data_IF_612234076396
#
_entry.id   IF_612234076396
#
_cell.length_a   1.000
_cell.length_b   1.000
_cell.length_c   1.000
_cell.angle_alpha   90.00
_cell.angle_beta   90.00
_cell.angle_gamma   90.00
#
_symmetry.space_group_name_H-M   'P 1'
#
loop_
_entity.id
_entity.type
_entity.pdbx_description
1 polymer ?
#
# COMPACT_ATOMS: atom_id res chain seq x y z
N UNK A 1 6.58 28.88 -19.01
CA UNK A 1 6.16 27.86 -18.33
C UNK A 1 7.53 27.09 -17.36
N UNK A 2 7.40 27.35 -16.07
CA UNK A 2 8.36 27.27 -15.05
C UNK A 2 8.64 26.00 -15.27
N UNK A 3 9.97 25.49 -15.34
CA UNK A 3 10.36 23.97 -15.39
C UNK A 3 10.97 24.27 -13.62
N UNK A 4 9.77 23.41 -13.16
CA UNK A 4 9.76 23.64 -11.80
C UNK A 4 11.18 22.36 -11.00
N UNK A 5 12.06 22.50 -10.62
CA UNK A 5 13.19 21.52 -10.50
C UNK A 5 12.65 19.82 -10.17
N UNK A 6 12.48 18.72 -11.23
CA UNK A 6 12.25 17.23 -10.93
C UNK A 6 12.81 17.00 -9.61
N UNK A 7 13.53 17.92 -8.03
CA UNK A 7 14.34 17.15 -7.39
C UNK A 7 13.91 18.05 -6.15
N UNK A 8 13.23 19.47 -6.15
CA UNK A 8 12.16 19.78 -5.31
C UNK A 8 11.44 18.96 -4.41
N UNK A 9 11.95 19.12 -3.07
CA UNK A 9 11.50 18.43 -1.77
C UNK A 9 10.10 18.83 -1.80
N UNK A 10 9.26 17.54 -1.71
CA UNK A 10 7.64 17.61 -1.52
C UNK A 10 7.62 17.14 -0.20
N UNK A 11 7.01 17.95 0.75
CA UNK A 11 6.99 17.09 1.82
C UNK A 11 6.09 16.29 2.32
N UNK A 12 4.94 16.35 1.28
CA UNK A 12 3.15 15.80 1.11
C UNK A 12 3.91 14.26 0.61
N UNK A 13 5.01 13.90 0.25
CA UNK A 13 5.94 12.74 -0.48
C UNK A 13 6.55 11.71 0.82
N UNK A 14 6.56 12.60 1.99
CA UNK A 14 7.23 11.88 3.40
C UNK A 14 6.21 12.05 4.32
N UNK A 15 4.84 11.50 4.22
CA UNK A 15 3.96 11.31 5.44
C UNK A 15 3.89 9.22 5.73
N UNK A 16 4.63 8.79 5.73
CA UNK A 16 4.56 7.49 5.61
C UNK A 16 3.54 6.85 4.67
N UNK A 17 2.64 6.00 5.86
CA UNK A 17 1.17 5.82 4.97
C UNK A 17 -0.09 6.75 5.28
N UNK A 18 0.52 8.17 5.60
CA UNK A 18 -0.69 9.20 5.28
C UNK A 18 -0.49 9.85 3.85
N UNK A 19 0.66 9.85 3.25
CA UNK A 19 1.14 10.17 2.09
C UNK A 19 -0.35 9.84 0.96
N UNK A 20 -0.82 10.98 0.59
CA UNK A 20 -1.87 10.84 -0.67
C UNK A 20 -0.89 9.80 -1.91
N UNK A 21 -1.43 9.43 -2.72
CA UNK A 21 -0.86 8.29 -3.83
C UNK A 21 -0.01 9.32 -4.89
N UNK A 22 0.63 8.44 -5.00
CA UNK A 22 1.58 9.96 -6.59
C UNK A 22 2.52 8.85 -7.21
N UNK A 23 2.72 8.65 -8.56
CA UNK A 23 3.70 8.52 -9.06
C UNK A 23 5.24 8.32 -8.27
N UNK A 24 5.86 6.88 -8.04
CA UNK A 24 6.97 6.95 -7.67
C UNK A 24 8.00 6.81 -8.55
N UNK A 25 9.41 7.22 -8.61
CA UNK A 25 10.52 6.77 -9.40
C UNK A 25 10.24 5.70 -9.76
N UNK A 26 10.64 5.69 -11.46
CA UNK A 26 11.33 4.30 -12.05
C UNK A 26 12.11 4.33 -12.78
N UNK A 27 13.25 3.33 -12.72
CA UNK A 27 14.33 3.49 -13.81
C UNK A 27 14.21 3.22 -14.85
N UNK A 28 13.09 2.12 -15.35
CA UNK A 28 12.62 1.53 -16.15
C UNK A 28 10.91 1.62 -16.42
N UNK A 29 10.66 2.70 -17.73
CA UNK A 29 10.00 3.17 -18.56
C UNK A 29 8.38 2.62 -17.90
N UNK A 30 7.24 2.74 -17.12
CA UNK A 30 5.83 1.93 -16.94
C UNK A 30 5.64 2.11 -18.27
N UNK A 31 5.69 2.39 -19.01
CA UNK A 31 4.90 2.35 -20.46
C UNK A 31 4.51 1.31 -20.54
N UNK A 32 3.36 0.86 -21.23
CA UNK A 32 3.24 -0.81 -22.01
C UNK A 32 4.31 -0.69 -23.27
N UNK A 33 5.78 -1.69 -23.45
CA UNK A 33 6.45 -1.29 -24.38
C UNK A 33 5.83 -2.12 -26.05
N UNK A 34 6.63 -1.32 -26.72
CA UNK A 34 6.14 -0.85 -27.81
C UNK A 34 6.11 -3.03 -28.45
N UNK A 35 4.73 -2.80 -29.48
CA UNK A 35 4.64 -4.57 -29.72
C UNK A 35 4.21 -5.69 -28.30
N UNK A 36 3.98 -5.01 -27.29
CA UNK A 36 3.46 -5.81 -26.56
C UNK A 36 2.07 -5.47 -26.50
N UNK A 37 1.15 -6.61 -26.04
CA UNK A 37 -0.30 -6.19 -25.77
C UNK A 37 -0.74 -7.43 -24.43
N UNK A 38 -1.29 -6.22 -23.27
CA UNK A 38 -1.75 -6.81 -21.89
C UNK A 38 -3.09 -8.16 -22.29
N UNK A 39 -2.71 -9.15 -21.88
CA UNK A 39 -3.56 -10.61 -21.75
C UNK A 39 -4.15 -10.43 -20.47
N UNK A 40 -3.95 -10.15 -19.33
CA UNK A 40 -4.35 -10.15 -18.45
C UNK A 40 -3.57 -8.89 -16.93
N UNK A 41 -4.74 -8.57 -16.32
CA UNK A 41 -3.86 -7.54 -15.23
C UNK A 41 -4.60 -8.59 -13.91
N UNK A 42 -3.86 -8.05 -12.69
CA UNK A 42 -4.75 -8.06 -11.27
C UNK A 42 -3.96 -7.06 -10.80
N UNK A 43 -5.22 -6.31 -10.05
CA UNK A 43 -5.07 -5.75 -9.45
C UNK A 43 -5.16 -5.23 -7.96
N UNK A 44 -4.24 -4.76 -6.96
CA UNK A 44 -4.74 -4.19 -5.82
C UNK A 44 -4.56 -3.09 -5.07
N UNK A 45 -5.77 -2.34 -4.39
CA UNK A 45 -5.85 -1.32 -4.37
C UNK A 45 -5.63 -1.28 -2.50
N UNK A 46 -5.10 -0.20 -2.38
CA UNK A 46 -5.46 0.55 -0.91
C UNK A 46 -6.69 1.58 -0.61
N UNK A 47 -7.53 1.40 0.37
CA UNK A 47 -8.35 2.44 0.41
C UNK A 47 -8.10 3.86 0.08
N UNK A 48 -8.33 4.95 -0.15
CA UNK A 48 -8.29 6.36 -0.18
C UNK A 48 -8.16 6.79 1.02
N UNK A 49 -7.36 8.70 1.13
CA UNK A 49 -7.36 8.74 2.23
C UNK A 49 -8.44 9.19 3.19
N UNK A 50 -8.16 8.93 4.72
CA UNK A 50 -9.12 8.87 5.72
C UNK A 50 -8.77 9.93 6.60
N UNK A 51 -9.99 10.19 7.47
CA UNK A 51 -9.90 10.77 8.82
C UNK A 51 -9.22 10.24 9.62
N UNK A 52 -8.95 10.81 10.45
CA UNK A 52 -7.59 10.33 11.51
C UNK A 52 -8.62 9.35 12.55
N UNK A 53 -8.28 8.38 13.22
CA UNK A 53 -8.90 8.31 15.16
C UNK A 53 -7.93 9.44 15.98
N UNK A 54 -9.48 10.14 16.35
CA UNK A 54 -9.15 11.34 17.04
C UNK A 54 -8.03 11.43 18.00
N UNK A 55 -7.47 12.82 18.14
CA UNK A 55 -6.13 12.70 19.51
C UNK A 55 -6.39 14.24 19.77
N UNK A 56 -6.89 14.10 21.07
CA UNK A 56 -7.08 15.41 21.60
C UNK A 56 -6.04 15.88 22.77
N UNK A 57 -5.49 16.82 22.70
CA UNK A 57 -4.60 17.46 23.68
C UNK A 57 -5.11 18.76 24.85
N UNK A 58 -4.86 18.39 25.87
CA UNK A 58 -5.15 19.47 26.76
C UNK A 58 -4.15 20.14 27.05
N UNK A 59 -3.96 21.43 26.52
CA UNK A 59 -3.18 21.97 26.59
C UNK A 59 -3.91 24.12 27.07
N UNK A 60 -3.38 24.66 28.29
CA UNK A 60 -3.78 25.95 28.30
C UNK A 60 -3.17 27.18 27.85
N UNK A 61 -2.06 26.72 27.30
CA UNK A 61 -1.27 27.80 26.72
C UNK A 61 -0.39 27.76 25.52
N UNK A 62 0.16 28.52 24.62
CA UNK A 62 -0.21 28.28 23.20
C UNK A 62 0.74 29.73 22.74
N UNK A 63 2.40 29.26 21.92
CA UNK A 63 3.28 29.81 21.67
C UNK A 63 2.69 30.12 20.34
N UNK A 64 3.20 31.66 19.93
CA UNK A 64 2.59 32.25 18.72
C UNK A 64 2.37 31.10 17.46
N UNK A 65 3.46 30.29 17.26
CA UNK A 65 3.51 29.44 15.56
C UNK A 65 2.41 28.12 16.16
N UNK A 66 2.07 27.77 17.02
CA UNK A 66 0.99 26.99 17.68
C UNK A 66 -0.05 27.00 18.06
N UNK A 67 -0.79 28.53 18.00
CA UNK A 67 -2.44 28.84 18.36
C UNK A 67 -3.00 28.38 17.53
N UNK A 68 -2.68 27.51 16.40
CA UNK A 68 -4.07 27.22 15.68
C UNK A 68 -4.53 26.05 15.89
N UNK A 69 -3.77 25.08 16.96
CA UNK A 69 -4.14 23.61 18.05
C UNK A 69 -4.86 24.69 19.44
N UNK A 70 -5.21 25.84 19.53
CA UNK A 70 -6.06 26.27 20.42
C UNK A 70 -7.39 26.19 19.71
N UNK A 71 -7.85 26.15 18.25
CA UNK A 71 -8.90 26.74 17.97
C UNK A 71 -9.32 24.95 16.88
N UNK A 72 -8.52 23.97 17.43
CA UNK A 72 -7.98 23.15 16.84
C UNK A 72 -9.71 21.88 16.96
N UNK A 73 -10.58 22.24 16.55
CA UNK A 73 -11.73 21.27 16.73
C UNK A 73 -12.24 20.10 15.86
N UNK A 74 -12.18 18.92 16.49
CA UNK A 74 -11.85 17.66 15.41
C UNK A 74 -13.73 16.80 15.51
N UNK A 75 -14.58 17.62 14.32
CA UNK A 75 -15.73 17.32 13.84
C UNK A 75 -15.31 16.14 12.48
N UNK A 76 -15.14 15.10 12.36
CA UNK A 76 -15.25 14.14 11.34
C UNK A 76 -15.78 13.05 11.67
N UNK A 77 -15.97 12.10 11.21
CA UNK A 77 -16.38 10.74 11.72
C UNK A 77 -15.36 9.97 11.04
N UNK A 78 -14.47 9.60 12.24
CA UNK A 78 -13.51 9.07 12.56
C UNK A 78 -13.34 7.53 11.46
N UNK A 79 -11.92 6.90 11.10
CA UNK A 79 -11.83 6.31 9.74
C UNK A 79 -12.41 6.43 8.79
N UNK A 80 -13.27 7.38 8.19
CA UNK A 80 -14.30 7.09 7.19
C UNK A 80 -13.32 7.51 5.77
N UNK A 81 -13.59 7.75 4.80
CA UNK A 81 -12.85 8.54 3.69
C UNK A 81 -13.10 9.93 3.69
N UNK A 82 -12.08 10.63 3.39
CA UNK A 82 -12.13 12.13 3.06
C UNK A 82 -12.86 12.50 2.07
N UNK A 83 -13.53 13.60 1.61
CA UNK A 83 -13.48 13.51 0.11
C UNK A 83 -12.69 13.82 -0.75
N UNK A 84 -10.89 14.06 -0.03
CA UNK A 84 -10.05 13.97 -1.12
C UNK A 84 -9.78 12.77 -1.30
N UNK A 85 -10.00 11.99 -0.22
CA UNK A 85 -9.67 10.15 -0.60
C UNK A 85 -11.04 9.75 -1.37
N UNK A 86 -12.28 10.29 -1.37
CA UNK A 86 -12.92 9.73 -2.49
C UNK A 86 -12.58 10.09 -3.69
N UNK A 87 -11.99 11.10 -4.19
CA UNK A 87 -11.83 11.59 -5.82
C UNK A 87 -10.17 10.44 -6.12
N UNK A 88 -9.26 10.77 -4.86
CA UNK A 88 -8.08 9.88 -4.76
C UNK A 88 -8.81 8.77 -5.63
N UNK A 89 -9.40 7.98 -5.14
CA UNK A 89 -10.12 6.16 -5.82
C UNK A 89 -11.10 6.30 -6.95
N UNK A 90 -11.47 7.22 -7.17
CA UNK A 90 -12.25 7.54 -8.06
C UNK A 90 -11.59 7.70 -9.44
N UNK A 91 -9.88 8.54 -9.30
CA UNK A 91 -8.91 8.78 -10.57
C UNK A 91 -8.43 7.75 -10.86
N UNK A 92 -8.34 6.68 -9.25
CA UNK A 92 -7.01 5.32 -9.40
C UNK A 92 -8.18 4.62 -10.60
N UNK A 93 -9.52 4.35 -10.58
CA UNK A 93 -10.63 3.68 -11.52
C UNK A 93 -10.31 4.39 -12.61
N UNK A 94 -10.11 5.59 -13.01
CA UNK A 94 -10.36 5.98 -14.47
C UNK A 94 -9.05 6.30 -14.69
N UNK A 95 -7.84 6.12 -13.98
CA UNK A 95 -6.61 6.29 -14.46
C UNK A 95 -5.97 4.53 -15.15
N UNK A 96 -6.64 3.01 -14.20
CA UNK A 96 -6.86 1.95 -14.21
C UNK A 96 -7.34 1.51 -15.94
N UNK A 97 -8.69 2.60 -16.11
CA UNK A 97 -9.20 2.23 -17.42
C UNK A 97 -8.34 2.87 -18.81
N UNK A 98 -7.99 3.81 -18.54
CA UNK A 98 -6.96 4.63 -19.47
C UNK A 98 -5.52 3.80 -19.69
N UNK A 99 -5.37 2.97 -18.61
CA UNK A 99 -3.90 2.78 -19.16
C UNK A 99 -4.23 0.76 -19.75
N UNK A 100 -5.47 0.39 -19.12
CA UNK A 100 -5.80 -1.08 -19.69
C UNK A 100 -6.92 -1.10 -20.87
N UNK A 101 -7.28 0.14 -21.20
CA UNK A 101 -8.71 0.59 -22.06
C UNK A 101 -8.74 -0.69 -23.04
N UNK A 102 -7.42 -1.10 -23.70
CA UNK A 102 -7.63 -2.09 -25.09
C UNK A 102 -8.02 -3.42 -24.41
N UNK A 103 -7.79 -3.45 -22.98
CA UNK A 103 -8.51 -5.39 -22.09
C UNK A 103 -9.49 -4.64 -21.80
N UNK A 104 -9.87 -3.76 -20.73
CA UNK A 104 -11.26 -2.93 -20.64
C UNK A 104 -12.42 -2.99 -21.59
N UNK A 105 -12.12 -2.22 -22.63
CA UNK A 105 -13.56 -2.37 -23.39
C UNK A 105 -14.06 -3.89 -23.71
N UNK A 106 -13.46 -4.93 -23.67
CA UNK A 106 -13.72 -5.87 -23.86
C UNK A 106 -14.22 -6.84 -22.93
N UNK A 107 -13.51 -6.71 -21.37
CA UNK A 107 -13.45 -7.67 -20.61
C UNK A 107 -13.97 -6.78 -19.05
N UNK A 108 -15.19 -7.07 -18.42
CA UNK A 108 -15.61 -7.04 -16.98
C UNK A 108 -14.35 -7.39 -16.08
N UNK A 109 -14.28 -6.64 -15.22
CA UNK A 109 -13.02 -7.14 -14.05
C UNK A 109 -13.82 -7.64 -13.19
N UNK A 110 -13.41 -9.00 -12.68
CA UNK A 110 -14.00 -9.55 -11.45
C UNK A 110 -13.44 -8.91 -9.64
N UNK A 111 -14.15 -8.55 -8.96
CA UNK A 111 -13.79 -7.17 -8.01
C UNK A 111 -13.66 -8.34 -6.64
N UNK A 112 -13.06 -7.93 -6.07
CA UNK A 112 -13.30 -8.66 -4.05
C UNK A 112 -12.90 -7.55 -3.42
N UNK A 113 -13.53 -7.64 -2.02
CA UNK A 113 -12.46 -6.43 -1.10
C UNK A 113 -12.81 -7.43 0.43
N UNK A 114 -11.81 -6.80 1.08
CA UNK A 114 -12.26 -6.79 2.81
C UNK A 114 -13.55 -6.64 3.02
N UNK A 115 -14.27 -7.14 4.40
CA UNK A 115 -15.83 -6.31 4.72
C UNK A 115 -15.22 -5.38 5.73
N UNK A 116 -14.70 -4.15 5.30
CA UNK A 116 -14.60 -2.82 6.20
C UNK A 116 -14.68 -1.57 4.95
N UNK A 117 -15.99 -0.89 6.03
CA UNK A 117 -16.73 0.25 5.56
C UNK A 117 -15.56 1.23 4.76
N UNK A 118 -14.83 1.30 4.66
CA UNK A 118 -13.96 2.50 3.92
C UNK A 118 -13.37 1.64 2.46
N UNK A 119 -13.44 0.63 2.86
CA UNK A 119 -12.83 0.03 1.75
C UNK A 119 -13.86 -0.80 0.61
N UNK A 120 -14.75 -0.99 1.24
CA UNK A 120 -16.14 -0.86 0.50
C UNK A 120 -16.62 0.12 -0.20
N UNK A 121 -16.38 0.69 0.19
CA UNK A 121 -16.85 2.38 -0.35
C UNK A 121 -15.62 2.82 -0.90
N UNK A 122 -14.03 2.63 -0.81
CA UNK A 122 -13.53 2.57 -2.02
C UNK A 122 -13.64 1.93 -3.14
N UNK A 123 -13.92 0.28 -3.42
CA UNK A 123 -14.63 -0.03 -4.65
C UNK A 123 -15.76 0.61 -4.94
N UNK A 124 -16.80 1.17 -4.44
CA UNK A 124 -17.66 1.97 -5.21
C UNK A 124 -17.63 3.05 -5.78
N UNK A 125 -16.43 3.85 -5.23
CA UNK A 125 -15.87 4.86 -5.73
C UNK A 125 -15.10 4.62 -7.03
N UNK A 126 -14.41 3.92 -7.26
CA UNK A 126 -12.75 2.94 -8.12
C UNK A 126 -14.18 2.37 -9.59
N UNK A 127 -14.84 2.03 -9.11
CA UNK A 127 -15.95 1.26 -10.28
C UNK A 127 -16.57 2.93 -10.84
N UNK A 128 -17.29 3.84 -10.11
CA UNK A 128 -17.88 4.96 -10.60
C UNK A 128 -16.43 5.20 -11.68
N UNK A 129 -15.53 5.38 -11.36
CA UNK A 129 -13.77 5.83 -11.96
C UNK A 129 -13.65 5.06 -13.44
N UNK A 130 -13.87 3.74 -13.09
CA UNK A 130 -13.51 2.96 -14.39
C UNK A 130 -14.27 2.51 -15.40
N UNK A 131 -15.86 3.31 -14.79
CA UNK A 131 -17.02 3.03 -15.78
C UNK A 131 -17.61 4.94 -16.47
N UNK A 132 -16.62 5.32 -15.89
CA UNK A 132 -17.05 6.73 -15.85
C UNK A 132 -16.72 7.62 -17.66
N UNK A 133 -15.61 7.13 -18.26
CA UNK A 133 -15.30 7.41 -19.66
C UNK A 133 -16.01 6.27 -20.64
N UNK A 134 -16.78 5.10 -20.24
CA UNK A 134 -17.27 4.25 -20.94
C UNK A 134 -18.79 4.28 -21.24
N UNK A 135 -19.42 5.28 -22.46
CA UNK A 135 -20.30 5.49 -22.63
C UNK A 135 -21.76 4.47 -22.63
N UNK A 136 -21.56 3.46 -22.71
CA UNK A 136 -22.25 2.26 -22.82
C UNK A 136 -22.57 1.18 -22.28
N UNK A 137 -21.68 1.43 -20.59
CA UNK A 137 -21.67 0.60 -19.83
C UNK A 137 -22.04 1.09 -18.25
N UNK A 138 -23.20 0.65 -17.54
CA UNK A 138 -23.87 1.29 -16.45
C UNK A 138 -23.00 0.61 -15.39
N UNK A 139 -22.72 1.96 -14.44
CA UNK A 139 -21.77 2.28 -13.46
C UNK A 139 -21.71 1.29 -12.28
N UNK A 140 -22.95 0.38 -12.62
CA UNK A 140 -23.24 -0.65 -11.51
C UNK A 140 -23.45 -2.01 -11.89
N UNK A 141 -23.14 -2.14 -13.10
CA UNK A 141 -23.01 -3.87 -13.56
C UNK A 141 -22.34 -4.69 -12.90
N UNK A 142 -20.89 -4.93 -12.03
CA UNK A 142 -20.03 -5.54 -11.41
C UNK A 142 -20.40 -6.11 -10.00
N UNK A 143 -20.83 -7.21 -10.19
CA UNK A 143 -20.85 -7.37 -7.96
C UNK A 143 -19.54 -7.45 -7.65
N UNK A 144 -19.60 -7.10 -6.35
CA UNK A 144 -18.31 -7.29 -5.39
C UNK A 144 -17.96 -8.24 -4.45
N UNK A 145 -17.45 -9.12 -4.76
CA UNK A 145 -17.85 -10.10 -3.61
C UNK A 145 -17.00 -9.61 -2.19
N UNK A 146 -17.74 -9.64 -1.46
CA UNK A 146 -16.97 -8.98 0.18
C UNK A 146 -16.54 -10.04 1.03
N UNK A 147 -15.51 -10.00 1.77
CA UNK A 147 -14.99 -11.15 2.61
C UNK A 147 -14.85 -10.72 3.70
N UNK A 148 -15.80 -11.34 4.53
CA UNK A 148 -15.64 -10.89 5.76
C UNK A 148 -14.46 -10.40 6.40
N UNK A 149 -14.50 -10.04 7.42
CA UNK A 149 -12.91 -9.65 8.46
C UNK A 149 -13.22 -10.20 9.77
N UNK A 150 -14.22 -11.04 10.05
CA UNK A 150 -14.57 -11.66 11.08
C UNK A 150 -13.53 -12.64 12.14
N UNK A 151 -13.37 -12.78 13.13
CA UNK A 151 -12.17 -13.57 14.04
C UNK A 151 -12.40 -15.03 13.20
N UNK A 152 -11.66 -15.69 12.80
CA UNK A 152 -11.22 -16.85 12.28
C UNK A 152 -11.75 -17.24 11.06
N UNK A 153 -12.04 -15.88 10.64
CA UNK A 153 -12.40 -16.15 9.23
C UNK A 153 -11.26 -16.32 7.70
N UNK A 154 -11.35 -16.81 7.40
CA UNK A 154 -9.96 -17.21 6.15
C UNK A 154 -9.82 -16.16 4.96
N UNK A 155 -9.21 -15.30 5.10
CA UNK A 155 -9.06 -13.83 4.45
C UNK A 155 -7.95 -13.42 3.86
N UNK A 156 -7.34 -13.86 2.66
CA UNK A 156 -6.23 -13.29 2.04
C UNK A 156 -5.89 -11.78 1.85
N UNK A 157 -7.37 -10.82 1.95
CA UNK A 157 -7.37 -9.44 1.58
C UNK A 157 -7.28 -8.44 3.25
N UNK A 158 -6.89 -9.58 4.16
CA UNK A 158 -7.10 -8.88 5.60
C UNK A 158 -6.09 -10.04 6.21
N UNK A 159 -5.08 -9.56 7.23
CA UNK A 159 -4.43 -10.22 8.26
C UNK A 159 -5.34 -10.92 9.70
N UNK A 160 -4.61 -11.53 10.55
CA UNK A 160 -5.24 -12.19 11.93
C UNK A 160 -6.02 -13.31 11.85
N UNK A 161 -5.36 -14.47 10.97
CA UNK A 161 -4.85 -15.59 11.32
C UNK A 161 -4.06 -16.25 11.99
N UNK A 162 -2.65 -15.90 11.62
CA UNK A 162 -1.41 -15.90 12.49
C UNK A 162 -1.09 -15.70 13.48
N UNK A 163 -1.82 -16.56 14.87
CA UNK A 163 -1.78 -16.14 15.74
C UNK A 163 -0.20 -15.94 16.32
N UNK A 164 0.75 -15.88 16.58
CA UNK A 164 1.99 -16.02 16.51
C UNK A 164 2.47 -14.78 16.11
N UNK A 165 1.96 -14.16 15.14
CA UNK A 165 2.28 -12.98 14.20
C UNK A 165 1.39 -11.58 14.69
N UNK A 166 0.30 -12.41 14.93
CA UNK A 166 -0.86 -11.23 15.61
C UNK A 166 -0.53 -10.83 17.39
N UNK A 167 -0.19 -11.74 18.45
CA UNK A 167 0.73 -11.78 19.27
C UNK A 167 1.85 -10.89 19.63
N UNK A 168 2.84 -11.67 19.08
CA UNK A 168 4.30 -11.68 19.51
C UNK A 168 5.08 -10.80 18.20
N UNK A 169 4.86 -11.21 16.80
CA UNK A 169 5.63 -11.00 15.74
C UNK A 169 5.20 -9.37 15.20
N UNK A 170 4.53 -9.01 15.00
CA UNK A 170 3.71 -7.68 14.87
C UNK A 170 4.28 -6.40 15.46
N UNK A 171 3.72 -6.84 16.93
CA UNK A 171 5.10 -5.84 18.09
C UNK A 171 6.56 -5.54 17.92
N UNK A 172 6.69 -6.36 17.31
CA UNK A 172 8.23 -6.33 16.81
C UNK A 172 9.33 -4.55 16.58
N UNK A 173 8.40 -4.16 15.96
CA UNK A 173 8.38 -3.66 15.34
C UNK A 173 8.67 -1.98 15.87
N UNK A 174 8.07 -2.16 17.24
CA UNK A 174 7.96 -1.03 18.12
C UNK A 174 9.54 -1.15 18.70
N UNK A 175 10.26 -2.22 19.27
CA UNK A 175 11.66 -2.30 19.44
C UNK A 175 12.38 -1.84 18.22
N UNK A 176 12.24 -2.20 16.84
CA UNK A 176 13.01 -1.84 15.79
C UNK A 176 12.89 -0.29 16.03
N UNK A 177 12.29 0.12 15.54
CA UNK A 177 11.80 1.91 15.85
C UNK A 177 12.10 2.60 16.76
N UNK A 178 12.34 2.34 18.11
CA UNK A 178 12.68 2.95 19.17
C UNK A 178 13.95 3.59 19.07
N UNK A 179 15.02 3.24 18.36
CA UNK A 179 16.42 3.87 18.78
C UNK A 179 16.28 5.04 17.70
N UNK A 180 15.66 4.81 16.64
CA UNK A 180 15.33 6.08 15.71
C UNK A 180 14.27 7.14 16.29
N UNK A 181 13.18 6.55 16.56
CA UNK A 181 11.89 7.85 16.86
C UNK A 181 12.36 8.46 18.39
N UNK A 182 13.58 8.21 19.37
CA UNK A 182 14.16 8.19 20.50
C UNK A 182 15.50 9.99 19.92
N UNK A 183 16.07 9.33 18.96
CA UNK A 183 16.82 10.40 18.01
C UNK A 183 16.46 11.30 17.50
N UNK A 184 15.47 11.00 16.82
CA UNK A 184 14.97 12.16 15.39
C UNK A 184 14.04 12.88 16.22
N UNK A 185 12.78 12.07 17.47
CA UNK A 185 12.43 13.21 17.75
C UNK A 185 12.64 14.62 19.18
N UNK A 186 13.82 13.96 19.98
CA UNK A 186 14.33 14.64 20.83
C UNK A 186 14.46 16.19 20.34
N UNK A 187 15.07 16.44 19.62
CA UNK A 187 15.15 18.15 18.85
C UNK A 187 13.88 18.81 18.83
N UNK A 188 13.18 17.61 18.74
CA UNK A 188 11.50 18.44 17.61
C UNK A 188 10.99 18.85 19.19
N UNK A 189 10.98 17.71 20.16
CA UNK A 189 10.13 17.70 21.38
C UNK A 189 10.93 18.64 22.26
N UNK A 190 12.01 19.03 22.06
CA UNK A 190 12.61 20.22 22.66
C UNK A 190 11.92 21.49 22.46
N UNK A 191 11.94 21.86 21.18
CA UNK A 191 11.65 22.94 20.45
C UNK A 191 10.46 22.91 20.82
N UNK A 192 9.05 22.20 20.54
CA UNK A 192 7.74 22.37 20.56
C UNK A 192 7.67 22.37 22.16
N UNK A 193 7.92 21.86 23.36
CA UNK A 193 8.18 22.19 24.56
C UNK A 193 8.34 23.45 25.31
N UNK A 194 9.25 24.17 24.38
CA UNK A 194 9.41 25.44 24.46
C UNK A 194 8.42 26.39 23.65
N UNK A 195 7.72 26.17 22.51
CA UNK A 195 6.83 26.46 21.98
C UNK A 195 4.94 26.54 22.80
N UNK A 196 5.20 25.20 23.73
CA UNK A 196 3.64 24.79 24.62
C UNK A 196 4.41 25.10 26.09
N UNK A 197 4.90 25.94 26.85
CA UNK A 197 5.21 25.87 28.42
C UNK A 197 4.15 24.96 28.99
N UNK A 198 4.44 24.06 29.72
CA UNK A 198 3.55 22.53 30.50
C UNK A 198 2.94 21.73 29.66
N UNK A 199 2.96 22.02 28.78
CA UNK A 199 2.71 21.02 27.53
C UNK A 199 2.96 19.58 28.30
N UNK A 200 4.71 19.49 28.37
CA UNK A 200 5.75 18.11 28.71
C UNK A 200 4.99 17.32 27.78
N UNK A 201 5.28 17.79 26.42
CA UNK A 201 5.06 16.56 25.31
C UNK A 201 6.32 15.32 24.98
N UNK A 202 6.19 14.45 24.97
CA UNK A 202 6.83 13.27 25.12
C UNK A 202 7.40 12.71 23.55
N UNK A 203 8.24 12.12 22.84
CA UNK A 203 8.32 11.48 21.51
C UNK A 203 7.11 10.82 21.15
N UNK A 204 6.26 10.31 21.17
CA UNK A 204 5.08 10.16 21.05
C UNK A 204 4.01 10.96 20.93
N UNK A 205 3.77 12.56 21.49
CA UNK A 205 3.41 13.23 20.87
C UNK A 205 3.59 14.30 20.32
N UNK A 206 5.13 14.19 19.55
CA UNK A 206 5.97 14.79 19.20
C UNK A 206 5.39 13.90 17.44
N UNK A 207 5.69 12.43 17.46
CA UNK A 207 5.17 11.86 16.49
C UNK A 207 3.50 12.03 15.98
N UNK A 208 2.63 12.47 17.21
CA UNK A 208 1.10 12.78 16.96
C UNK A 208 1.20 13.91 16.39
N UNK A 209 2.08 14.86 16.67
CA UNK A 209 1.56 16.54 16.41
C UNK A 209 1.76 16.19 15.19
N UNK A 210 3.16 15.61 14.53
CA UNK A 210 3.61 15.68 12.58
C UNK A 210 2.30 14.92 12.41
N UNK A 211 1.56 13.83 12.70
CA UNK A 211 0.50 13.56 11.87
C UNK A 211 -0.35 14.30 11.45
N UNK A 212 -0.90 15.34 12.26
CA UNK A 212 -1.48 16.15 12.18
C UNK A 212 -1.36 17.17 11.03
N UNK A 213 -0.54 17.11 10.45
CA UNK A 213 -0.09 17.73 8.55
C UNK A 213 -0.92 17.32 7.94
N UNK A 214 -0.81 15.95 7.49
CA UNK A 214 -1.56 14.91 6.64
C UNK A 214 -2.71 14.80 6.59
N UNK A 215 -3.28 14.59 7.73
CA UNK A 215 -4.31 14.45 8.57
C UNK A 215 -5.20 15.98 8.18
N UNK A 216 -5.02 16.33 8.39
CA UNK A 216 -5.81 17.94 8.56
C UNK A 216 -5.48 18.34 6.60
N UNK A 217 -4.28 18.10 5.53
CA UNK A 217 -4.28 18.26 4.63
C UNK A 217 -5.52 17.76 3.51
N UNK A 218 -5.65 16.19 4.14
CA UNK A 218 -6.17 15.19 3.29
C UNK A 218 -7.98 15.74 3.99
N UNK A 219 -8.42 16.19 4.90
CA UNK A 219 -9.86 16.17 5.22
C UNK A 219 -9.91 17.89 4.71
N UNK A 220 -9.02 18.75 4.29
CA UNK A 220 -9.58 20.09 3.86
C UNK A 220 -9.12 20.29 2.73
N UNK A 221 -8.56 19.60 1.91
CA UNK A 221 -8.07 19.20 0.50
C UNK A 221 -6.95 20.37 0.46
N UNK A 222 -6.09 21.23 1.48
CA UNK A 222 -5.51 22.03 1.28
C UNK A 222 -4.05 21.69 2.18
N UNK A 223 -3.15 21.92 2.20
CA UNK A 223 -1.79 21.83 2.90
C UNK A 223 -1.85 22.53 4.23
N UNK A 224 -1.66 21.26 5.57
CA UNK A 224 -2.15 22.29 6.53
C UNK A 224 -0.78 23.15 7.35
N UNK A 225 -0.97 24.22 8.04
CA UNK A 225 -0.07 24.92 8.65
C UNK A 225 0.67 24.09 9.95
N UNK A 226 0.01 22.77 10.30
CA UNK A 226 0.51 22.62 11.14
C UNK A 226 2.01 21.23 10.16
N UNK A 227 2.11 21.25 8.70
CA UNK A 227 3.26 21.14 8.16
C UNK A 227 4.23 21.65 8.27
N UNK A 228 4.15 23.39 8.77
CA UNK A 228 4.94 24.17 8.78
C UNK A 228 6.14 24.59 10.13
N UNK A 229 5.45 23.25 11.06
CA UNK A 229 6.08 23.16 12.26
C UNK A 229 7.24 22.14 12.42
N UNK A 230 7.50 21.44 11.58
CA UNK A 230 8.36 20.90 11.33
C UNK A 230 9.31 21.03 9.75
N UNK A 231 10.49 20.60 9.74
CA UNK A 231 11.82 20.75 9.05
C UNK A 231 11.76 19.56 7.75
N UNK A 232 12.08 19.72 6.51
CA UNK A 232 12.37 18.60 5.64
C UNK A 232 12.70 17.66 5.84
N UNK A 233 14.01 17.71 7.17
CA UNK A 233 14.81 16.55 7.56
C UNK A 233 13.93 16.06 8.06
N UNK A 234 13.32 16.66 9.38
CA UNK A 234 12.25 15.99 10.28
C UNK A 234 11.55 15.38 9.56
N UNK A 235 10.59 15.75 8.33
CA UNK A 235 9.64 14.88 7.20
C UNK A 235 10.45 13.55 6.83
N UNK A 236 11.49 13.69 6.28
CA UNK A 236 12.05 12.04 5.85
C UNK A 236 12.73 11.45 7.17
N UNK A 237 13.27 11.97 8.06
CA UNK A 237 12.93 11.14 9.56
C UNK A 237 11.95 10.71 10.14
N UNK A 238 10.64 11.20 9.81
CA UNK A 238 9.26 10.56 9.83
C UNK A 238 9.65 9.44 9.14
N UNK A 239 9.08 9.78 7.66
CA UNK A 239 9.09 8.75 6.48
C UNK A 239 9.84 7.43 7.15
N UNK A 240 11.26 7.70 7.46
CA UNK A 240 12.20 6.50 7.89
C UNK A 240 11.67 5.54 9.39
N UNK A 241 10.90 6.35 9.90
CA UNK A 241 10.38 6.10 10.95
C UNK A 241 9.18 5.12 10.94
N UNK A 242 8.35 5.71 9.43
CA UNK A 242 6.95 4.78 9.03
C UNK A 242 7.72 3.49 8.53
N UNK A 243 8.59 3.95 7.45
CA UNK A 243 9.68 2.54 7.19
C UNK A 243 10.10 1.41 7.97
N UNK A 244 10.88 1.66 8.82
CA UNK A 244 11.19 0.64 9.96
C UNK A 244 9.75 -0.01 10.82
N UNK A 245 8.41 0.53 10.59
CA UNK A 245 7.59 0.39 10.89
C UNK A 245 7.19 -0.93 10.20
N UNK A 246 7.25 -0.20 9.03
CA UNK A 246 6.35 -1.33 7.62
C UNK A 246 6.91 -2.54 7.08
N UNK A 247 8.43 -2.51 7.26
CA UNK A 247 9.49 -3.71 7.12
C UNK A 247 10.19 -4.68 8.17
N UNK A 248 9.73 -4.08 9.75
CA UNK A 248 9.74 -4.83 11.05
C UNK A 248 8.57 -5.68 11.33
N UNK A 249 7.40 -5.39 10.66
CA UNK A 249 6.06 -5.33 10.96
C UNK A 249 5.94 -6.44 10.24
N UNK A 250 6.07 -5.86 8.57
CA UNK A 250 5.24 -6.68 7.47
C UNK A 250 5.98 -7.31 6.21
N UNK A 251 7.50 -7.21 6.75
CA UNK A 251 8.12 -7.59 5.47
C UNK A 251 9.17 -8.20 6.22
N UNK A 252 10.73 -8.48 5.66
CA UNK A 252 11.80 -9.26 5.90
C UNK A 252 12.29 -8.52 6.96
N UNK A 253 12.12 -7.82 7.42
CA UNK A 253 12.46 -7.34 9.20
C UNK A 253 11.75 -8.36 10.08
N UNK A 254 10.37 -9.12 9.66
CA UNK A 254 9.75 -9.83 10.44
C UNK A 254 10.00 -11.32 9.99
N UNK A 255 10.09 -12.54 10.72
CA UNK A 255 10.30 -13.87 10.08
C UNK A 255 8.84 -14.12 9.61
N UNK A 256 7.42 -13.68 10.00
CA UNK A 256 6.08 -14.29 9.37
C UNK A 256 5.45 -12.86 8.78
N UNK A 257 6.02 -11.89 8.35
CA UNK A 257 5.74 -10.35 7.31
C UNK A 257 5.29 -11.08 6.18
N UNK A 258 6.63 -11.30 5.61
CA UNK A 258 5.77 -12.41 4.47
C UNK A 258 4.89 -13.32 4.21
N UNK A 259 5.46 -14.17 5.29
CA UNK A 259 4.21 -15.36 5.46
C UNK A 259 2.78 -14.97 5.71
N UNK A 260 2.87 -13.48 6.01
CA UNK A 260 0.87 -13.15 5.78
C UNK A 260 0.40 -12.56 4.32
N UNK A 261 1.33 -12.65 3.63
CA UNK A 261 0.79 -12.74 1.59
C UNK A 261 0.93 -13.74 1.27
N UNK A 262 0.98 -14.86 1.85
CA UNK A 262 0.98 -16.06 0.87
C UNK A 262 -0.18 -16.26 0.11
N UNK A 263 -1.29 -16.54 0.90
CA UNK A 263 -2.14 -17.07 0.36
C UNK A 263 -2.95 -16.11 -0.65
N UNK A 264 -2.81 -14.83 -0.68
CA UNK A 264 -3.29 -13.56 -1.53
C UNK A 264 -2.14 -14.99 -2.91
N UNK A 265 -0.88 -14.65 -2.60
CA UNK A 265 0.32 -14.84 -3.94
C UNK A 265 -0.49 -16.07 -4.14
N UNK A 266 -0.83 -17.27 -3.70
CA UNK A 266 -1.17 -18.31 -4.38
C UNK A 266 -2.62 -18.41 -4.98
N UNK A 267 -3.46 -17.08 -4.79
CA UNK A 267 -4.43 -16.43 -5.32
C UNK A 267 -3.94 -16.43 -6.87
N UNK A 268 -2.77 -15.07 -6.82
CA UNK A 268 -2.63 -14.41 -8.14
C UNK A 268 -1.66 -15.84 -8.72
N UNK A 269 -0.73 -16.58 -8.30
CA UNK A 269 -0.80 -18.03 -9.33
C UNK A 269 -1.97 -18.59 -9.73
N UNK A 270 -2.98 -18.70 -9.19
CA UNK A 270 -4.11 -19.26 -9.75
C UNK A 270 -4.53 -18.99 -10.89
N UNK A 271 -4.60 -17.43 -10.60
CA UNK A 271 -5.57 -16.67 -11.64
C UNK A 271 -4.55 -16.40 -13.28
N UNK A 272 -2.81 -16.56 -12.60
CA UNK A 272 -2.45 -16.47 -14.17
C UNK A 272 -1.85 -17.62 -14.71
N UNK A 273 -2.21 -18.52 -13.96
CA UNK A 273 -1.51 -19.84 -14.54
C UNK A 273 -3.48 -20.59 -15.44
N UNK A 274 -4.00 -19.65 -14.63
CA UNK A 274 -5.89 -20.52 -14.97
C UNK A 274 -6.03 -21.51 -14.49
N UNK A 275 -5.14 -21.74 -12.98
CA UNK A 275 -5.23 -23.21 -12.35
C UNK A 275 -5.80 -23.29 -10.80
N UNK A 276 -6.27 -24.44 -10.23
CA UNK A 276 -7.42 -24.58 -8.99
C UNK A 276 -5.90 -23.68 -7.97
N UNK A 277 -6.15 -23.10 -6.79
CA UNK A 277 -5.47 -22.64 -5.83
C UNK A 277 -5.17 -23.91 -5.11
N UNK A 278 -3.68 -23.77 -4.77
CA UNK A 278 -2.97 -24.90 -4.01
C UNK A 278 -2.65 -23.94 -2.91
N UNK A 279 -2.93 -23.69 -1.81
CA UNK A 279 -2.72 -23.04 -0.57
C UNK A 279 -3.01 -23.73 0.54
N UNK A 280 -2.20 -23.50 1.76
CA UNK A 280 -3.28 -23.67 3.33
C UNK A 280 -2.95 -23.05 4.21
N UNK A 281 -3.39 -21.69 3.83
CA UNK A 281 -2.87 -20.80 4.55
C UNK A 281 -3.81 -19.72 5.27
N UNK A 282 -3.80 -18.79 4.20
CA UNK A 282 -5.27 -17.74 4.40
C UNK A 282 -6.43 -17.81 3.82
N UNK A 283 -5.81 -18.58 2.87
CA UNK A 283 -7.25 -18.93 1.66
C UNK A 283 -8.40 -19.76 2.47
N UNK A 284 -9.71 -19.46 1.61
CA UNK A 284 -10.56 -19.76 2.14
C UNK A 284 -10.95 -20.88 1.09
N UNK A 285 -11.41 -22.15 1.31
CA UNK A 285 -11.08 -23.15 0.08
C UNK A 285 -12.93 -23.15 -0.25
N UNK A 286 -13.95 -22.81 0.44
CA UNK A 286 -15.01 -22.38 -0.27
C UNK A 286 -15.26 -21.69 -1.51
N UNK A 287 -14.52 -20.58 -0.85
CA UNK A 287 -14.70 -19.35 -1.68
C UNK A 287 -13.60 -20.02 -3.31
N UNK A 288 -12.32 -19.93 -2.65
CA UNK A 288 -11.28 -20.61 -3.84
C UNK A 288 -11.64 -21.10 -5.22
N UNK A 289 -12.69 -22.44 -4.73
CA UNK A 289 -13.28 -23.85 -5.39
C UNK A 289 -14.26 -23.28 -5.91
N UNK A 290 -15.15 -21.90 -5.57
CA UNK A 290 -16.35 -21.83 -6.54
C UNK A 290 -15.87 -20.63 -8.12
N UNK A 291 -16.30 -21.31 -8.90
CA UNK A 291 -15.83 -20.26 -10.06
C UNK A 291 -16.91 -18.85 -10.10
N UNK A 292 -17.67 -19.04 -9.36
CA UNK A 292 -18.68 -17.65 -8.58
C UNK A 292 -17.76 -16.73 -7.85
N UNK A 293 -16.95 -17.21 -6.89
CA UNK A 293 -16.35 -16.33 -6.20
C UNK A 293 -15.07 -16.76 -6.28
N UNK A 294 -14.49 -17.25 -6.96
CA UNK A 294 -13.02 -17.44 -6.93
C UNK A 294 -12.84 -17.84 -9.09
N UNK A 295 -13.48 -16.81 -10.16
CA UNK A 295 -13.11 -17.55 -11.10
C UNK A 295 -11.60 -17.21 -11.45
N UNK A 296 -11.38 -18.56 -12.54
CA UNK A 296 -10.19 -18.30 -13.63
C UNK A 296 -9.95 -17.81 -14.85
N UNK A 297 -11.10 -17.94 -15.21
CA UNK A 297 -11.05 -17.17 -16.70
C UNK A 297 -11.47 -15.83 -17.21
N UNK A 298 -11.09 -14.80 -16.16
CA UNK A 298 -10.96 -13.79 -16.06
C UNK A 298 -10.03 -12.83 -16.59
N UNK A 299 -9.59 -11.41 -17.18
CA UNK A 299 -8.31 -11.11 -18.00
C UNK A 299 -8.13 -9.74 -16.56
N UNK A 300 -9.44 -9.38 -15.98
CA UNK A 300 -9.41 -8.43 -15.21
C UNK A 300 -9.33 -8.74 -13.64
N UNK A 301 -8.82 -8.57 -12.16
CA UNK A 301 -8.95 -8.90 -11.43
C UNK A 301 -8.61 -7.54 -10.26
N UNK A 302 -9.64 -7.14 -9.71
CA UNK A 302 -9.16 -6.01 -8.72
C UNK A 302 -9.57 -6.43 -7.45
N UNK A 303 -8.78 -6.58 -6.32
CA UNK A 303 -9.07 -6.79 -4.62
C UNK A 303 -8.50 -5.63 -4.05
N UNK A 304 -9.28 -5.01 -3.33
CA UNK A 304 -9.24 -4.08 -2.62
C UNK A 304 -8.73 -4.76 -0.72
N UNK A 305 -7.91 -3.65 -0.52
CA UNK A 305 -7.22 -4.39 1.28
C UNK A 305 -6.61 -2.85 1.88
N UNK A 306 -6.06 -3.07 3.00
CA UNK A 306 -5.09 -1.99 3.59
C UNK A 306 -3.47 -2.29 3.07
N UNK A 307 -2.95 -1.11 3.69
CA UNK A 307 -1.29 -0.99 2.95
C UNK A 307 -0.43 -2.21 3.75
N UNK A 308 -1.32 -2.33 4.97
CA UNK A 308 0.01 -3.47 5.95
C UNK A 308 -0.30 -4.61 5.09
N UNK A 309 -1.51 -5.28 4.23
CA UNK A 309 -1.57 -7.12 3.71
C UNK A 309 -0.79 -6.44 2.31
N UNK A 310 -0.99 -5.40 1.49
CA UNK A 310 -0.15 -5.33 0.52
C UNK A 310 1.53 -5.32 0.68
N UNK A 311 2.18 -4.77 1.78
CA UNK A 311 3.05 -5.01 2.42
C UNK A 311 3.68 -6.24 2.13
N UNK A 312 2.97 -7.58 3.04
CA UNK A 312 3.65 -8.65 3.36
C UNK A 312 3.08 -9.50 2.30
N UNK A 313 2.24 -9.07 1.28
CA UNK A 313 1.79 -9.54 -0.55
C UNK A 313 3.12 -9.22 -1.48
N UNK A 314 3.69 -8.42 -1.16
CA UNK A 314 4.92 -7.65 -2.07
C UNK A 314 6.26 -8.73 -1.58
N UNK A 315 6.36 -8.87 -0.10
CA UNK A 315 7.45 -9.75 0.58
C UNK A 315 7.50 -11.12 0.17
N UNK A 316 5.85 -11.89 0.08
CA UNK A 316 5.49 -12.90 -0.45
C UNK A 316 6.06 -13.25 -1.73
N UNK A 317 5.37 -12.46 -2.78
CA UNK A 317 5.93 -12.31 -3.98
C UNK A 317 7.60 -11.98 -4.01
N UNK A 318 8.62 -11.40 -3.49
CA UNK A 318 9.85 -11.61 -3.48
C UNK A 318 10.49 -9.99 -3.73
N UNK A 319 9.34 -9.02 -3.84
CA UNK A 319 9.79 -8.01 -5.01
C UNK A 319 10.91 -7.20 -4.20
N UNK A 320 11.40 -7.39 -2.59
CA UNK A 320 12.25 -6.35 -1.79
C UNK A 320 12.83 -7.22 -1.17
N UNK A 321 13.16 -9.05 -1.67
CA UNK A 321 13.81 -9.73 -1.03
C UNK A 321 15.20 -9.25 -0.81
N UNK A 322 15.93 -8.75 -1.92
CA UNK A 322 17.12 -8.06 -1.48
C UNK A 322 17.82 -6.80 -0.60
N UNK A 323 16.47 -6.60 -0.87
CA UNK A 323 16.80 -5.08 0.52
C UNK A 323 17.66 -5.72 2.02
N UNK A 324 18.85 -5.31 2.34
CA UNK A 324 19.25 -5.44 3.23
C UNK A 324 18.47 -4.88 4.38
N UNK A 325 18.56 -5.67 5.92
CA UNK A 325 17.91 -5.13 6.69
C UNK A 325 18.08 -3.99 7.33
N UNK A 326 16.91 -2.66 7.57
CA UNK A 326 17.17 -1.16 7.86
C UNK A 326 18.16 -1.18 8.67
N UNK A 327 18.36 0.03 8.72
CA UNK A 327 19.59 0.05 9.97
C UNK A 327 18.49 0.90 10.84
N UNK A 328 18.36 0.73 11.99
CA UNK A 328 17.86 1.03 13.40
C UNK A 328 18.12 2.59 13.96
N UNK A 329 19.20 2.86 13.29
CA UNK A 329 19.82 4.60 13.82
C UNK A 329 20.55 4.96 12.72
N UNK A 330 20.35 4.82 11.64
CA UNK A 330 20.38 5.29 10.36
C UNK A 330 19.59 5.49 9.13
N UNK A 331 19.33 6.97 9.01
CA UNK A 331 18.25 6.56 7.38
C UNK A 331 18.84 6.18 6.71
N UNK A 332 18.11 5.03 6.11
CA UNK A 332 18.45 4.64 4.59
C UNK A 332 17.61 5.18 3.72
N UNK A 333 18.32 5.83 2.38
CA UNK A 333 17.46 6.43 1.35
C UNK A 333 16.59 5.56 0.42
N UNK A 334 15.83 5.84 -0.53
CA UNK A 334 14.29 4.73 -1.03
C UNK A 334 15.04 4.40 -1.87
N UNK A 335 16.02 5.26 -2.32
CA UNK A 335 16.62 4.17 -3.85
C UNK A 335 18.03 3.18 -3.63
N UNK A 336 18.56 3.47 -2.33
CA UNK A 336 19.60 2.41 -1.45
C UNK A 336 18.85 1.56 -1.19
N UNK A 337 17.64 1.38 -0.31
CA UNK A 337 16.11 0.54 0.00
C UNK A 337 15.71 -0.38 -0.73
N UNK A 338 16.41 -0.09 -2.29
CA UNK A 338 15.49 -0.85 -3.51
C UNK A 338 14.05 -0.38 -3.79
N UNK A 339 13.72 0.67 -3.18
CA UNK A 339 12.45 1.58 -3.37
C UNK A 339 11.53 1.11 -2.34
N UNK A 340 12.29 0.68 -1.13
CA UNK A 340 11.68 0.36 -0.11
C UNK A 340 11.05 1.17 0.95
N UNK A 341 10.86 2.55 0.49
CA UNK A 341 9.99 3.66 1.52
C UNK A 341 8.27 3.40 1.56
N UNK A 342 7.56 3.63 2.68
CA UNK A 342 6.29 3.50 3.36
C UNK A 342 5.53 4.54 2.20
N UNK A 343 6.10 5.32 1.78
CA UNK A 343 4.68 6.42 0.81
C UNK A 343 5.13 6.31 -0.62
N UNK A 344 5.77 5.19 -0.64
CA UNK A 344 6.56 4.51 -1.92
C UNK A 344 5.86 3.46 -2.34
N UNK A 345 5.45 2.57 -1.17
CA UNK A 345 5.05 1.31 -1.28
C UNK A 345 3.74 1.44 -0.99
N UNK A 346 2.77 2.23 -0.04
CA UNK A 346 1.66 1.70 -0.11
C UNK A 346 1.09 3.07 0.47
N UNK A 347 1.14 4.25 -0.06
CA UNK A 347 0.50 5.33 0.56
C UNK A 347 -0.81 5.49 0.58
N UNK A 348 -1.44 6.39 0.75
CA UNK A 348 -3.53 6.33 0.59
C UNK A 348 -3.61 5.89 -0.98
N UNK A 349 -4.60 5.37 -1.18
CA UNK A 349 -4.99 4.91 -2.75
C UNK A 349 -4.06 4.47 -3.43
N UNK A 350 -3.07 3.71 -2.79
CA UNK A 350 -2.08 2.92 -3.00
C UNK A 350 -3.06 1.80 -4.43
N UNK A 351 -1.81 1.33 -5.04
CA UNK A 351 -1.90 0.70 -6.36
C UNK A 351 -1.01 0.09 -7.05
N UNK A 352 -1.05 -1.61 -6.94
CA UNK A 352 0.19 -2.67 -7.33
C UNK A 352 -1.09 -3.20 -8.47
N UNK A 353 0.45 -3.53 -9.27
CA UNK A 353 -0.44 -3.98 -10.79
C UNK A 353 0.40 -5.28 -11.38
N UNK A 354 -0.28 -6.70 -11.20
CA UNK A 354 0.79 -7.84 -11.94
C UNK A 354 0.64 -8.04 -13.11
N UNK A 355 0.99 -7.24 -14.94
CA UNK A 355 0.43 -7.27 -15.58
C UNK A 355 1.20 -8.96 -16.29
N UNK A 356 0.65 -9.38 -17.50
CA UNK A 356 1.41 -10.19 -18.13
C UNK A 356 0.73 -9.93 -19.71
N UNK A 357 1.30 -10.06 -20.70
CA UNK A 357 1.17 -9.30 -21.55
C UNK A 357 2.20 -10.40 -23.09
N UNK A 358 1.43 -10.33 -24.22
CA UNK A 358 2.08 -10.84 -25.49
C UNK A 358 3.23 -9.93 -26.13
N UNK A 359 4.57 -10.04 -26.34
CA UNK A 359 5.06 -9.42 -26.83
C UNK A 359 5.94 -9.84 -28.10
N UNK A 360 5.65 -9.03 -30.06
CA UNK A 360 5.89 -9.41 -30.75
C UNK A 360 4.99 -10.62 -31.31
N UNK A 361 5.57 -11.84 -31.86
CA UNK A 361 5.54 -13.04 -32.40
C UNK A 361 5.69 -14.27 -31.41
N UNK A 362 6.40 -13.38 -30.50
CA UNK A 362 6.31 -14.99 -29.65
C UNK A 362 5.07 -15.34 -28.93
N UNK A 363 5.42 -16.60 -28.74
CA UNK A 363 4.15 -17.22 -28.10
C UNK A 363 3.81 -16.75 -26.54
N UNK A 364 5.25 -17.13 -26.18
CA UNK A 364 5.42 -16.65 -24.49
C UNK A 364 4.88 -15.76 -23.87
N UNK A 365 4.21 -15.63 -22.58
CA UNK A 365 3.46 -15.02 -21.95
C UNK A 365 4.39 -14.05 -20.91
N UNK A 366 5.05 -12.54 -20.77
CA UNK A 366 5.88 -11.82 -20.39
C UNK A 366 5.24 -11.18 -18.69
N UNK A 367 5.31 -11.56 -17.67
CA UNK A 367 5.12 -10.77 -16.52
C UNK A 367 5.71 -9.58 -16.05
N UNK A 368 5.26 -8.59 -15.62
CA UNK A 368 5.33 -7.11 -15.18
C UNK A 368 4.95 -7.00 -13.85
N UNK A 369 5.65 -6.09 -13.50
CA UNK A 369 5.20 -5.74 -11.88
C UNK A 369 5.00 -4.24 -11.86
N UNK A 370 4.02 -4.02 -11.30
CA UNK A 370 4.40 -2.36 -11.07
C UNK A 370 3.56 -2.00 -9.22
N UNK A 371 4.15 -1.38 -8.77
CA UNK A 371 3.98 -0.24 -7.91
C UNK A 371 4.01 0.70 -8.03
N UNK A 372 2.40 1.37 -7.56
CA UNK A 372 2.79 2.78 -7.63
C UNK A 372 3.52 3.40 -8.26
N UNK A 373 3.38 2.94 -10.17
CA UNK A 373 3.45 3.25 -11.59
C UNK A 373 4.98 3.00 -11.66
N UNK A 374 5.89 2.49 -10.51
CA UNK A 374 7.14 1.73 -10.52
C UNK A 374 7.61 0.85 -10.83
N UNK A 375 7.83 0.40 -11.73
CA UNK A 375 8.12 -0.86 -12.79
C UNK A 375 9.26 -1.68 -11.46
N UNK A 376 8.78 -2.63 -11.08
CA UNK A 376 9.71 -3.27 -9.71
C UNK A 376 10.18 -4.49 -10.79
N UNK A 377 11.81 -4.50 -10.90
CA UNK A 377 12.61 -5.32 -11.52
C UNK A 377 12.72 -6.83 -11.09
N UNK A 378 11.93 -7.17 -11.49
CA UNK A 378 11.71 -9.35 -11.27
C UNK A 378 13.07 -9.53 -10.83
N UNK A 379 13.01 -10.27 -9.54
CA UNK A 379 14.19 -11.31 -8.76
C UNK A 379 13.98 -12.77 -9.03
N UNK A 380 15.05 -13.67 -9.21
CA UNK A 380 15.16 -15.01 -8.94
C UNK A 380 13.98 -15.20 -10.35
N UNK A 381 13.62 -14.92 -11.20
CA UNK A 381 13.40 -15.67 -12.36
C UNK A 381 13.94 -15.09 -13.75
N UNK A 382 15.23 -14.81 -13.66
CA UNK A 382 15.91 -13.89 -14.73
C UNK A 382 15.22 -12.52 -15.31
N UNK A 383 14.82 -12.30 -15.00
CA UNK A 383 14.26 -10.68 -15.78
C UNK A 383 15.44 -9.72 -16.51
N UNK A 384 14.27 -9.63 -17.51
CA UNK A 384 14.99 -8.95 -18.86
C UNK A 384 15.16 -7.21 -18.51
N UNK A 385 15.35 -6.62 -19.50
CA UNK A 385 15.77 -5.06 -19.45
C UNK A 385 14.65 -4.31 -19.03
N UNK A 386 13.98 -4.93 -19.43
CA UNK A 386 12.47 -4.12 -18.94
C UNK A 386 11.68 -4.51 -17.66
N UNK A 387 12.19 -5.88 -16.84
CA UNK A 387 11.83 -6.06 -15.53
C UNK A 387 10.99 -7.28 -15.31
N UNK A 388 10.70 -7.89 -16.91
CA UNK A 388 10.02 -8.68 -16.74
C UNK A 388 10.42 -9.97 -16.99
N UNK A 389 9.25 -11.06 -16.65
CA UNK A 389 10.03 -12.56 -16.41
C UNK A 389 8.80 -13.25 -17.32
N UNK A 390 9.35 -14.16 -17.97
CA UNK A 390 8.48 -15.05 -18.57
C UNK A 390 7.56 -16.11 -17.43
N UNK A 391 6.29 -15.80 -17.53
CA UNK A 391 5.07 -16.87 -17.19
C UNK A 391 5.68 -17.67 -15.92
N UNK A 392 6.29 -18.84 -16.65
CA UNK A 392 6.81 -19.87 -15.98
C UNK A 392 7.46 -19.38 -15.04
N UNK A 393 8.62 -18.65 -15.19
CA UNK A 393 9.83 -18.49 -13.84
C UNK A 393 9.49 -16.89 -13.31
N UNK A 394 8.51 -16.97 -13.61
CA UNK A 394 7.82 -15.86 -12.65
C UNK A 394 7.43 -16.62 -11.44
N UNK A 395 6.17 -17.87 -12.07
CA UNK A 395 5.49 -18.94 -10.75
C UNK A 395 6.65 -19.41 -9.93
N UNK A 396 7.64 -20.14 -10.77
CA UNK A 396 8.75 -20.96 -9.91
C UNK A 396 9.67 -19.60 -8.95
N UNK A 397 9.56 -18.83 -9.48
CA UNK A 397 10.31 -18.04 -8.45
C UNK A 397 9.46 -17.17 -7.16
N UNK A 398 8.66 -17.94 -6.87
CA UNK A 398 7.53 -17.35 -5.96
C UNK A 398 7.13 -18.89 -4.97
N UNK A 399 8.69 -19.59 -4.73
CA UNK A 399 8.89 -20.61 -4.39
C UNK A 399 8.02 -20.65 -2.17
N UNK A 400 8.34 -19.44 -2.25
CA UNK A 400 8.10 -19.40 -0.55
C UNK A 400 6.48 -19.47 -0.52
N UNK A 401 5.57 -19.20 -1.32
CA UNK A 401 4.48 -18.65 -1.15
C UNK A 401 3.81 -20.31 -1.38
N UNK A 402 4.40 -20.41 -2.43
CA UNK A 402 4.24 -21.87 -3.15
C UNK A 402 4.21 -23.22 -1.90
N UNK A 403 5.05 -23.15 -1.37
CA UNK A 403 5.54 -23.87 0.10
C UNK A 403 4.85 -23.66 1.53
N UNK A 404 3.78 -22.49 1.32
CA UNK A 404 3.03 -21.95 2.50
C UNK A 404 4.10 -21.21 3.45
N UNK A 405 5.05 -20.88 3.02
CA UNK A 405 5.94 -19.89 3.39
C UNK A 405 6.44 -19.96 4.81
N UNK A 406 6.50 -19.42 6.30
CA UNK A 406 6.47 -20.32 7.30
C UNK A 406 4.95 -20.01 8.06
N UNK A 407 3.79 -20.73 7.89
CA UNK A 407 2.48 -20.64 8.04
C UNK A 407 2.36 -21.83 8.95
N UNK A 408 3.28 -22.76 9.34
CA UNK A 408 3.44 -23.72 10.00
C UNK A 408 3.98 -23.04 11.46
N UNK A 409 4.82 -22.37 11.54
CA UNK A 409 4.82 -21.02 12.79
C UNK A 409 3.90 -20.08 13.33
N UNK A 410 2.66 -20.23 12.71
CA UNK A 410 1.79 -19.26 12.95
C UNK A 410 1.19 -19.75 14.52
N UNK A 411 1.20 -21.33 14.85
CA UNK A 411 0.49 -21.42 15.73
C UNK A 411 1.25 -22.95 16.50
N UNK A 412 2.71 -22.24 16.62
CA UNK A 412 3.18 -23.53 17.47
C UNK A 412 3.47 -23.42 18.74
#
# INVERSE_FOLDING_TARGET
>A
MSTANPYAFVTSHYWGTFTPFFPVPSEIDPAIPSGCQITFVQGMMRHGSRNPTAAKTNVSNYGERVKLLQTYDVTFDADQLTPFGEKETFDSGRSFYNRYQALADHNEPFIRTMGEKRVVESVSLWKRGFYHDMDDKPQTMVPTHVIPTTEGFNNTLYHGLCTAFETDYASRAKEAQKPWITKFTRPITTRLNKMLPGADLTAADTVRLMQLCPMNTAVNNIRSEFCDLFTAEEWMDNEYSETLAKYYSWSYGNPLGPTQGVGFTNELIARLTRQPVLDHTSTNTTLTGDPATFPLNKKIYIDFTRGNTMASVYSAMGLYKNVRPLSKTRRTPAVDAGGFQTSWLIPFAARFYVEKMKCGKQDEEMVRVLVNNRVIPLSGCGADELGMCTLERFVESMGFARSGGHWDQCFA
#
